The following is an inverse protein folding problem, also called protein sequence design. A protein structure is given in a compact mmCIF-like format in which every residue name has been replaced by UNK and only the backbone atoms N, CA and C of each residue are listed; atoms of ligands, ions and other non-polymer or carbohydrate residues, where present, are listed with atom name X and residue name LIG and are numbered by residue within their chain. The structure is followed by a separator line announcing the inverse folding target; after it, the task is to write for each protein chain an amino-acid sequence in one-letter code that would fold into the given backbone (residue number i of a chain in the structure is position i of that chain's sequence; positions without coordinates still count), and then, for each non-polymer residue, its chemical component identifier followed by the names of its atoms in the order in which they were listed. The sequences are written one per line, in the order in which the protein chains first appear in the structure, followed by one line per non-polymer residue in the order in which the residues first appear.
data_IF_614039011760
#
_entry.id   IF_614039011760
#
_cell.length_a   1.000
_cell.length_b   1.000
_cell.length_c   1.000
_cell.angle_alpha   90.00
_cell.angle_beta   90.00
_cell.angle_gamma   90.00
#
_symmetry.space_group_name_H-M   'P 1'
#
loop_
_entity.id
_entity.type
_entity.pdbx_description
1 polymer ?
#
# COMPACT_ATOMS: atom_id res chain seq x y z
N UNK A 1 -13.06 -5.81 -10.74
CA UNK A 1 -12.70 -5.46 -8.73
C UNK A 1 -12.46 -3.85 -8.91
N UNK A 2 -11.47 -3.14 -9.72
CA UNK A 2 -11.64 -1.89 -9.79
C UNK A 2 -12.25 -0.81 -9.64
N UNK A 3 -13.68 -1.03 -10.08
CA UNK A 3 -14.72 -0.47 -10.25
C UNK A 3 -15.40 -0.57 -9.46
N UNK A 4 -15.35 -1.33 -8.50
CA UNK A 4 -16.54 -1.60 -7.05
C UNK A 4 -16.02 -1.39 -6.09
N UNK A 5 -14.32 -0.47 -6.01
CA UNK A 5 -13.78 0.29 -5.16
C UNK A 5 -14.71 1.66 -5.42
N UNK A 6 -15.05 2.36 -6.24
CA UNK A 6 -15.59 3.42 -7.13
C UNK A 6 -17.66 3.47 -6.50
N UNK A 7 -17.70 2.34 -5.81
CA UNK A 7 -19.24 2.30 -5.38
C UNK A 7 -19.44 3.38 -4.37
N UNK A 8 -20.88 4.00 -4.80
CA UNK A 8 -21.36 5.16 -3.75
C UNK A 8 -21.83 3.47 -2.60
N UNK A 9 -21.64 3.14 -2.39
CA UNK A 9 -22.57 2.01 -1.47
C UNK A 9 -21.00 2.02 -0.59
N UNK A 10 -21.45 2.41 0.50
CA UNK A 10 -19.70 2.27 0.87
C UNK A 10 -19.52 1.09 1.66
N UNK A 11 -20.15 0.06 2.18
CA UNK A 11 -20.00 -1.13 2.49
C UNK A 11 -19.28 -2.58 1.25
N UNK A 12 -19.72 -2.01 0.16
CA UNK A 12 -19.39 -2.68 -1.06
C UNK A 12 -17.73 -1.84 -1.58
N UNK A 13 -17.53 -0.83 -1.47
CA UNK A 13 -15.93 -0.09 -1.45
C UNK A 13 -15.13 -0.58 -0.60
N UNK A 14 -15.97 -0.87 0.38
CA UNK A 14 -15.09 -1.31 1.76
C UNK A 14 -14.83 -2.61 1.85
N UNK A 15 -15.55 -3.58 1.44
CA UNK A 15 -15.44 -5.13 1.27
C UNK A 15 -14.80 -5.39 0.13
N UNK A 16 -14.17 -3.99 -0.91
CA UNK A 16 -13.88 -4.71 -2.18
C UNK A 16 -12.22 -4.31 -1.54
N UNK A 17 -11.90 -3.36 -0.58
CA UNK A 17 -10.67 -3.23 -0.08
C UNK A 17 -10.11 -4.01 0.79
N UNK A 18 -11.47 -4.47 1.32
CA UNK A 18 -10.62 -6.19 2.15
C UNK A 18 -9.95 -7.08 1.36
N UNK A 19 -11.50 -7.11 0.38
CA UNK A 19 -10.46 -8.80 -0.68
C UNK A 19 -9.26 -8.11 -0.93
N UNK A 20 -9.33 -7.22 -1.75
CA UNK A 20 -7.78 -6.51 -2.64
C UNK A 20 -6.70 -6.62 -1.80
N UNK A 21 -6.78 -6.06 -0.19
CA UNK A 21 -5.98 -6.26 0.81
C UNK A 21 -5.56 -7.67 1.30
N UNK A 22 -6.21 -7.97 1.65
CA UNK A 22 -6.05 -9.92 1.59
C UNK A 22 -5.24 -10.64 0.87
N UNK A 23 -5.90 -10.35 -0.65
CA UNK A 23 -4.96 -10.97 -1.31
C UNK A 23 -3.45 -10.51 -1.92
N UNK A 24 -3.31 -9.06 -1.96
CA UNK A 24 -1.68 -8.78 -1.96
C UNK A 24 -0.92 -8.99 -0.72
N UNK A 25 -1.63 -9.13 0.72
CA UNK A 25 -0.60 -9.20 1.71
C UNK A 25 -0.55 -10.60 1.95
N UNK A 26 -1.76 -11.75 1.38
CA UNK A 26 -1.26 -13.17 1.38
C UNK A 26 -0.36 -13.29 0.74
N UNK A 27 0.05 -13.29 -0.86
CA UNK A 27 0.52 -13.07 -1.70
C UNK A 27 2.10 -12.90 -1.36
N UNK A 28 2.11 -12.05 -0.43
CA UNK A 28 3.21 -11.32 -0.02
C UNK A 28 4.03 -11.79 1.26
N UNK A 29 3.76 -13.05 2.16
CA UNK A 29 3.90 -13.38 3.28
C UNK A 29 5.35 -14.27 3.04
N UNK A 30 4.99 -15.02 1.91
CA UNK A 30 6.15 -16.38 2.00
C UNK A 30 7.51 -15.58 0.66
N UNK A 31 7.49 -13.95 0.72
CA UNK A 31 8.78 -13.18 -0.51
C UNK A 31 9.62 -12.95 0.14
N UNK A 32 10.96 -13.70 0.14
CA UNK A 32 12.07 -13.81 0.13
C UNK A 32 12.61 -12.16 0.29
N UNK A 33 13.96 -11.82 0.48
CA UNK A 33 14.48 -10.53 0.40
C UNK A 33 14.80 -10.09 -0.40
N UNK A 34 14.25 -9.28 -1.14
CA UNK A 34 14.12 -8.34 -2.65
C UNK A 34 13.44 -9.03 -3.99
N UNK A 35 12.70 -9.88 -3.15
CA UNK A 35 11.74 -10.47 -4.18
C UNK A 35 10.48 -9.70 -4.52
N UNK A 36 10.00 -9.63 -5.82
CA UNK A 36 9.15 -8.47 -5.98
C UNK A 36 8.03 -8.84 -5.66
N UNK A 37 7.32 -7.89 -5.23
CA UNK A 37 5.62 -8.64 -5.14
C UNK A 37 5.03 -9.14 -6.52
N UNK A 38 4.26 -10.16 -6.47
CA UNK A 38 3.65 -10.69 -7.78
C UNK A 38 2.77 -10.23 -8.23
N UNK A 39 1.95 -9.39 -7.62
CA UNK A 39 0.95 -8.28 -7.92
C UNK A 39 1.57 -6.76 -8.58
N UNK A 40 2.65 -6.14 -8.08
CA UNK A 40 3.09 -4.99 -8.62
C UNK A 40 2.53 -4.75 -9.83
N UNK A 41 3.66 -5.69 -10.84
CA UNK A 41 3.21 -5.75 -12.31
C UNK A 41 1.98 -5.60 -13.28
N UNK A 42 1.34 -6.50 -12.64
CA UNK A 42 -0.23 -6.56 -13.15
C UNK A 42 -1.02 -5.65 -12.50
N UNK A 43 -1.19 -5.27 -11.24
CA UNK A 43 -1.67 -4.09 -11.50
C UNK A 43 -1.12 -2.33 -11.63
N UNK A 44 0.13 -2.64 -11.78
CA UNK A 44 0.67 -1.54 -12.61
C UNK A 44 -0.45 -1.00 -14.08
N UNK A 45 -0.04 -1.88 -14.76
CA UNK A 45 -0.70 -1.88 -16.23
C UNK A 45 -2.02 -1.74 -16.17
N UNK A 46 -3.08 -2.18 -14.99
CA UNK A 46 -4.46 -1.56 -15.29
C UNK A 46 -4.60 -0.12 -14.24
N UNK A 47 -3.75 0.32 -14.02
CA UNK A 47 -3.88 1.70 -13.21
C UNK A 47 -4.18 1.77 -11.61
N UNK A 48 -3.96 0.07 -11.67
CA UNK A 48 -4.71 -0.03 -9.72
C UNK A 48 -3.73 0.95 -8.88
N UNK A 49 -2.33 0.40 -9.12
CA UNK A 49 -1.39 1.24 -8.28
C UNK A 49 -1.53 3.00 -8.32
N UNK A 50 -1.85 3.43 -9.65
CA UNK A 50 -2.14 4.71 -9.76
C UNK A 50 -3.65 5.30 -8.83
N UNK A 51 -4.68 4.47 -8.97
CA UNK A 51 -5.84 4.61 -8.10
C UNK A 51 -5.68 4.52 -6.57
N UNK A 52 -4.80 3.50 -6.03
CA UNK A 52 -4.59 3.00 -4.76
C UNK A 52 -3.73 4.64 -4.26
N UNK A 53 -2.84 5.17 -5.11
CA UNK A 53 -2.24 6.39 -4.38
C UNK A 53 -2.92 7.88 -4.57
N UNK A 54 -3.90 7.69 -5.44
CA UNK A 54 -5.28 8.58 -5.42
C UNK A 54 -5.79 8.45 -4.07
N UNK A 55 -6.10 7.38 -4.00
CA UNK A 55 -6.89 6.94 -2.68
C UNK A 55 -6.19 7.18 -1.42
N UNK A 56 -4.68 7.01 -1.48
CA UNK A 56 -3.94 7.60 0.02
C UNK A 56 -4.04 9.16 -0.19
N UNK A 57 -4.17 9.91 -1.00
CA UNK A 57 -4.46 10.82 -0.64
C UNK A 57 -5.61 11.80 -0.54
N UNK A 58 -6.43 10.87 -0.60
CA UNK A 58 -8.44 11.04 -0.05
C UNK A 58 -8.22 10.96 1.44
N UNK A 59 -7.90 11.98 2.28
CA UNK A 59 -7.76 11.81 3.66
C UNK A 59 -9.66 11.57 3.86
N UNK A 60 -10.64 11.54 3.09
CA UNK A 60 -12.06 11.11 3.45
C UNK A 60 -12.53 9.67 3.15
N UNK A 61 -11.25 9.06 2.85
CA UNK A 61 -11.25 7.32 2.94
C UNK A 61 -11.25 7.00 4.45
N UNK A 62 -11.13 7.35 5.14
CA UNK A 62 -11.16 6.63 6.52
C UNK A 62 -11.21 5.31 6.98
N UNK A 63 -12.22 4.97 6.51
CA UNK A 63 -12.37 3.77 6.81
C UNK A 63 -11.61 2.56 5.98
N UNK A 64 -11.09 2.69 4.95
CA UNK A 64 -10.17 2.34 4.36
C UNK A 64 -8.86 2.46 4.09
N UNK A 65 -8.45 3.47 4.28
CA UNK A 65 -7.15 4.31 4.71
C UNK A 65 -5.91 3.40 5.33
N UNK A 66 -6.28 2.95 6.46
CA UNK A 66 -5.09 1.76 7.08
C UNK A 66 -4.83 0.62 5.91
N UNK A 67 -5.63 0.08 5.07
CA UNK A 67 -6.06 -1.03 4.20
C UNK A 67 -4.69 -0.67 2.96
N UNK A 68 -5.26 1.15 2.59
CA UNK A 68 -4.57 1.35 0.95
C UNK A 68 -3.19 1.49 2.42
N UNK A 69 -2.77 2.07 3.14
CA UNK A 69 -1.28 1.94 3.14
C UNK A 69 -0.72 0.90 3.34
N UNK A 70 -1.37 -0.36 3.98
CA UNK A 70 -0.92 -1.64 4.24
C UNK A 70 -0.51 -2.14 2.94
N UNK A 71 -1.51 -1.69 1.99
CA UNK A 71 -1.32 -2.27 0.57
C UNK A 71 -0.04 -1.99 -0.30
N UNK A 72 0.19 -0.88 -0.14
CA UNK A 72 0.93 0.16 -0.93
C UNK A 72 2.32 -0.34 -0.41
N UNK A 73 2.26 -0.24 1.08
CA UNK A 73 3.64 -0.38 1.70
C UNK A 73 4.15 -1.98 1.13
N UNK A 74 3.11 -2.73 0.57
CA UNK A 74 3.53 -3.96 0.64
C UNK A 74 3.92 -4.63 -0.74
N UNK A 75 3.12 -3.44 -1.77
CA UNK A 75 3.24 -3.63 -3.24
C UNK A 75 4.95 -2.78 -3.59
N UNK A 76 5.10 -2.05 -2.78
CA UNK A 76 6.43 -0.86 -3.12
C UNK A 76 7.75 -1.53 -2.53
N UNK A 77 7.68 -3.01 -2.00
CA UNK A 77 8.56 -3.62 -1.18
C UNK A 77 9.86 -3.37 -1.71
N UNK A 78 9.91 -3.87 -3.14
CA UNK A 78 11.30 -3.96 -4.27
C UNK A 78 11.05 -2.81 -5.52
N UNK A 79 10.27 -1.70 -5.47
CA UNK A 79 9.95 -0.97 -6.21
C UNK A 79 10.12 0.23 -5.46
N UNK A 80 10.41 1.78 -6.73
CA UNK A 80 11.04 3.03 -5.62
C UNK A 80 9.13 3.48 -5.72
N UNK A 81 9.32 3.73 -4.32
CA UNK A 81 7.80 4.51 -3.96
C UNK A 81 8.19 6.08 -4.57
N UNK A 82 6.71 6.84 -5.17
CA UNK A 82 6.80 8.29 -5.63
C UNK A 82 7.19 9.02 -4.54
N UNK A 83 7.44 9.62 -4.45
CA UNK A 83 8.06 11.14 -4.17
C UNK A 83 6.93 11.57 -3.06
N UNK A 84 6.10 11.92 -3.64
CA UNK A 84 5.10 12.95 -3.10
C UNK A 84 4.06 12.25 -1.63
N UNK A 85 4.09 10.48 -1.82
CA UNK A 85 3.35 9.85 -0.90
C UNK A 85 4.71 9.15 0.62
N UNK A 86 6.15 9.30 -0.10
CA UNK A 86 6.84 8.75 0.57
C UNK A 86 6.71 9.05 2.45
N UNK A 87 6.85 10.06 2.77
CA UNK A 87 6.80 10.48 3.68
C UNK A 87 5.57 10.22 4.70
N UNK A 88 4.43 10.81 4.36
CA UNK A 88 2.86 10.10 4.69
C UNK A 88 3.10 9.27 4.76
N UNK A 89 3.36 7.95 3.37
CA UNK A 89 3.26 6.94 4.33
C UNK A 89 3.82 6.07 5.10
N UNK A 90 4.75 6.40 5.50
CA UNK A 90 5.57 6.09 6.76
C UNK A 90 5.30 6.67 7.89
N UNK A 91 4.59 7.75 7.86
CA UNK A 91 4.32 8.36 9.13
C UNK A 91 3.13 7.48 9.47
N UNK A 92 2.03 7.31 8.46
CA UNK A 92 0.68 6.33 8.98
C UNK A 92 0.91 4.96 8.77
N UNK A 93 1.88 4.51 8.55
CA UNK A 93 2.65 2.86 9.21
C UNK A 93 3.09 3.17 10.93
N UNK A 94 3.58 4.16 10.64
CA UNK A 94 3.95 4.00 12.38
C UNK A 94 2.20 4.34 13.38
N UNK A 95 1.93 5.26 12.97
CA UNK A 95 0.71 5.82 13.56
C UNK A 95 -0.10 4.43 13.41
N UNK A 96 -0.38 3.50 12.81
CA UNK A 96 -1.11 2.26 12.79
C UNK A 96 -0.33 1.21 13.43
N UNK A 97 0.61 1.29 13.77
CA UNK A 97 1.45 0.44 13.97
C UNK A 97 1.70 -1.25 13.40
N UNK A 98 1.88 -0.85 12.28
CA UNK A 98 2.45 -2.04 10.97
C UNK A 98 3.43 -1.82 10.80
N UNK A 99 4.72 -2.75 11.86
CA UNK A 99 5.80 -2.63 11.59
C UNK A 99 6.03 -3.79 10.37
N UNK A 100 5.06 -4.92 10.62
CA UNK A 100 5.39 -5.90 9.23
C UNK A 100 5.87 -5.30 7.76
N UNK A 101 4.46 -4.50 7.45
CA UNK A 101 4.62 -3.47 6.24
C UNK A 101 5.94 -3.02 5.92
N UNK A 102 6.32 -2.10 7.24
CA UNK A 102 7.36 -1.22 7.30
C UNK A 102 8.75 -2.07 7.13
N UNK A 103 8.64 -2.97 7.61
CA UNK A 103 10.55 -3.89 7.75
C UNK A 103 9.87 -4.29 5.92
N UNK A 104 8.78 -4.32 5.13
CA UNK A 104 8.97 -4.74 3.79
C UNK A 104 9.15 -3.77 2.88
N UNK A 105 8.58 -2.18 3.25
CA UNK A 105 8.77 -1.24 2.59
C UNK A 105 10.34 -0.71 3.00
N UNK A 106 10.95 -1.50 3.75
CA UNK A 106 12.40 -0.49 4.28
C UNK A 106 13.62 -1.26 3.08
N UNK A 107 12.96 -2.42 2.05
CA UNK A 107 13.79 -3.15 1.46
C UNK A 107 13.87 -1.96 -0.38
N UNK A 108 12.82 -0.70 0.14
CA UNK A 108 12.17 0.15 -1.43
C UNK A 108 13.73 0.79 -1.05
N UNK A 109 14.17 1.05 -2.62
CA UNK A 109 15.08 2.11 -2.96
C UNK A 109 14.86 2.98 -2.47
N UNK A 110 15.99 4.19 -1.02
CA UNK A 110 15.34 5.38 -1.32
C UNK A 110 14.64 5.26 0.28
N UNK A 111 14.09 4.72 0.58
CA UNK A 111 12.94 4.77 1.54
C UNK A 111 14.13 4.64 3.10
N UNK A 112 15.05 4.35 3.10
CA UNK A 112 15.81 3.33 4.26
C UNK A 112 16.13 5.24 5.03
N UNK A 113 16.37 6.66 4.68
CA UNK A 113 16.61 7.73 5.04
C UNK A 113 15.44 8.07 5.81
N UNK A 114 14.11 8.01 4.78
CA UNK A 114 12.82 8.46 5.33
C UNK A 114 12.54 7.37 6.96
N UNK A 115 12.87 6.62 6.76
CA UNK A 115 12.45 5.65 8.21
C UNK A 115 13.22 6.01 9.07
N UNK A 116 14.17 6.54 9.33
CA UNK A 116 15.54 6.93 10.20
C UNK A 116 15.45 8.34 10.39
N UNK A 117 15.38 9.22 9.39
CA UNK A 117 14.61 10.74 9.94
C UNK A 117 13.31 10.48 10.92
N UNK A 118 12.75 9.97 10.70
CA UNK A 118 11.50 9.94 11.56
C UNK A 118 11.35 8.68 12.49
N UNK A 119 12.41 8.22 13.00
CA UNK A 119 12.28 7.37 14.38
C UNK A 119 12.55 8.35 15.44
#
# INVERSE_FOLDING_TARGET
MIRFLDSQKILVSIKMMDIIANVIIAGSKDLKEREQNPFYKPLNQNEMIKKLITFFSDKSKKKIYKKIVNVIAVLFKTYPLPKDISEDLVEQLKIYNNFNEMVLLAECPGIYLIIIMNL
#
